data_IF_030142333977
#
_entry.id   IF_030142333977
#
_cell.length_a   1.000
_cell.length_b   1.000
_cell.length_c   1.000
_cell.angle_alpha   90.00
_cell.angle_beta   90.00
_cell.angle_gamma   90.00
#
_symmetry.space_group_name_H-M   'P 1'
#
loop_
_entity.id
_entity.type
_entity.pdbx_description
1 polymer ?
#
# COMPACT_ATOMS: atom_id res chain seq x y z
N UNK A 1 -3.19 10.79 5.84
CA UNK A 1 -1.80 11.11 5.90
C UNK A 1 -1.25 12.26 5.65
N UNK A 2 0.57 12.63 6.20
CA UNK A 2 0.71 14.29 6.25
C UNK A 2 0.34 14.86 4.53
N UNK A 3 0.62 13.77 3.91
CA UNK A 3 0.26 14.25 2.20
C UNK A 3 -1.19 14.59 1.61
N UNK A 4 -1.87 13.67 2.29
CA UNK A 4 -3.47 14.03 2.16
C UNK A 4 -3.74 15.50 2.52
N UNK A 5 -3.29 15.71 3.85
CA UNK A 5 -3.50 17.29 4.69
C UNK A 5 -2.94 18.21 3.55
N UNK A 6 -1.39 18.16 3.31
CA UNK A 6 -1.22 19.00 2.61
C UNK A 6 -2.10 19.41 1.16
N UNK A 7 -2.46 18.50 0.84
CA UNK A 7 -2.93 18.55 -0.40
C UNK A 7 -4.75 18.99 -0.60
N UNK A 8 -5.39 18.70 0.50
CA UNK A 8 -6.41 19.00 0.89
C UNK A 8 -6.70 20.66 1.45
N UNK A 9 -5.41 21.13 1.82
CA UNK A 9 -5.18 22.39 2.22
C UNK A 9 -4.81 23.08 1.22
N UNK A 10 -4.27 22.97 0.75
CA UNK A 10 -3.20 23.76 -0.21
C UNK A 10 -2.10 22.64 -1.16
N UNK A 11 -1.10 23.04 -1.70
CA UNK A 11 -0.21 22.16 -2.17
C UNK A 11 1.20 21.57 -1.39
N UNK A 12 1.33 20.32 -1.95
CA UNK A 12 2.63 20.42 -1.26
C UNK A 12 4.07 21.13 -1.28
N UNK A 13 3.65 21.54 -2.57
CA UNK A 13 5.06 22.38 -2.92
C UNK A 13 5.24 23.94 -2.30
N UNK A 14 3.89 24.58 -2.01
CA UNK A 14 4.19 25.58 -1.20
C UNK A 14 4.00 25.71 0.22
N UNK A 15 4.19 24.03 0.92
CA UNK A 15 4.05 23.92 2.56
C UNK A 15 5.76 23.69 3.06
N UNK A 16 5.32 24.18 4.09
CA UNK A 16 6.83 23.98 4.93
C UNK A 16 6.50 23.56 5.72
N UNK A 17 8.21 22.80 6.14
CA UNK A 17 8.20 22.09 7.53
C UNK A 17 9.11 20.45 7.11
N UNK A 18 9.43 19.92 8.04
CA UNK A 18 10.72 18.77 7.28
C UNK A 18 9.67 17.56 6.94
N UNK A 19 8.33 17.62 7.06
CA UNK A 19 7.73 16.60 6.34
C UNK A 19 7.30 16.91 5.06
N UNK A 20 6.79 17.90 4.71
CA UNK A 20 6.48 18.88 3.08
C UNK A 20 8.04 18.42 2.53
N UNK A 21 8.96 18.86 3.11
CA UNK A 21 10.54 18.40 2.07
C UNK A 21 10.39 17.30 1.66
N UNK A 22 10.39 16.29 2.82
CA UNK A 22 10.40 14.81 2.64
C UNK A 22 9.34 14.57 1.11
N UNK A 23 7.92 15.46 0.83
CA UNK A 23 7.30 14.62 -0.24
C UNK A 23 7.75 15.62 -1.16
N UNK A 24 8.49 16.91 -1.28
CA UNK A 24 8.86 17.42 -2.55
C UNK A 24 9.89 16.65 -2.84
N UNK A 25 10.62 16.21 -2.05
CA UNK A 25 11.92 15.19 -2.43
C UNK A 25 11.32 13.95 -3.59
N UNK A 26 10.43 13.35 -2.96
CA UNK A 26 9.83 12.43 -3.34
C UNK A 26 9.02 13.23 -4.93
N UNK A 27 9.02 14.16 -4.88
CA UNK A 27 7.95 14.86 -5.67
C UNK A 27 8.83 15.32 -7.11
N UNK A 28 10.31 14.90 -7.14
CA UNK A 28 10.63 14.84 -8.26
C UNK A 28 11.22 13.79 -9.03
N UNK A 29 10.91 13.00 -8.11
CA UNK A 29 9.84 11.59 -8.84
C UNK A 29 9.01 10.93 -9.69
N UNK A 30 8.48 11.48 -8.60
CA UNK A 30 6.57 11.68 -9.05
C UNK A 30 5.74 13.28 -8.84
N UNK A 31 5.98 13.95 -9.71
CA UNK A 31 5.56 15.46 -9.80
C UNK A 31 4.09 15.59 -9.24
N UNK A 32 3.14 14.48 -9.05
CA UNK A 32 1.83 14.52 -8.84
C UNK A 32 1.90 14.62 -7.43
N UNK A 33 2.91 14.37 -6.47
CA UNK A 33 3.31 14.43 -5.13
C UNK A 33 3.20 16.00 -4.32
N UNK A 34 3.74 16.31 -5.12
CA UNK A 34 3.79 17.76 -5.44
C UNK A 34 2.39 18.70 -5.40
N UNK A 35 2.13 18.29 -5.93
CA UNK A 35 0.18 19.28 -6.55
C UNK A 35 -1.23 18.23 -6.15
N UNK A 36 -2.09 18.97 -6.42
CA UNK A 36 -3.01 18.25 -6.15
C UNK A 36 -3.39 17.55 -7.80
N UNK A 37 -3.24 16.08 -7.32
CA UNK A 37 -3.76 15.04 -8.48
C UNK A 37 -5.01 13.91 -7.92
N UNK A 38 -6.34 14.44 -8.48
CA UNK A 38 -7.56 13.71 -7.82
C UNK A 38 -7.15 12.09 -7.77
N UNK A 39 -6.40 11.46 -8.73
CA UNK A 39 -6.31 9.81 -8.87
C UNK A 39 -5.53 10.01 -7.40
N UNK A 40 -4.12 10.31 -7.16
CA UNK A 40 -3.33 10.31 -6.08
C UNK A 40 -3.66 10.41 -4.88
N UNK A 41 -4.72 11.30 -4.66
CA UNK A 41 -5.13 12.17 -3.25
C UNK A 41 -6.44 11.39 -2.82
N UNK A 42 -7.31 10.61 -4.15
CA UNK A 42 -8.27 10.00 -3.60
C UNK A 42 -7.84 8.47 -2.93
N UNK A 43 -7.16 8.03 -3.74
CA UNK A 43 -6.21 6.73 -3.43
C UNK A 43 -5.54 6.51 -1.87
N UNK A 44 -4.77 8.15 -1.24
CA UNK A 44 -4.10 8.13 -0.30
C UNK A 44 -5.20 8.27 1.32
N UNK A 45 -6.64 9.13 0.50
CA UNK A 45 -7.76 9.41 1.65
C UNK A 45 -7.81 7.35 2.23
N UNK A 46 -8.09 6.91 1.06
CA UNK A 46 -8.36 5.35 1.12
C UNK A 46 -7.24 4.40 2.40
N UNK A 47 -6.34 4.83 1.44
CA UNK A 47 -5.31 3.90 2.38
C UNK A 47 -4.90 4.96 3.93
N UNK A 48 -4.67 6.00 3.84
CA UNK A 48 -4.35 6.87 5.09
C UNK A 48 -5.74 6.13 6.14
N UNK A 49 -7.00 6.28 5.31
CA UNK A 49 -8.06 5.73 6.66
C UNK A 49 -8.64 4.42 6.64
N UNK A 50 -8.92 3.79 5.49
CA UNK A 50 -9.64 3.04 5.22
C UNK A 50 -7.94 1.27 5.82
N UNK A 51 -7.26 1.79 5.03
CA UNK A 51 -5.91 0.54 5.00
C UNK A 51 -5.16 0.74 6.48
N UNK A 52 -5.15 2.17 6.81
CA UNK A 52 -4.47 2.85 8.14
C UNK A 52 -5.33 1.86 9.46
N UNK A 53 -6.86 1.86 9.45
CA UNK A 53 -7.43 1.46 9.85
C UNK A 53 -7.17 -0.32 10.11
N UNK A 54 -7.50 -0.95 9.04
CA UNK A 54 -7.14 -2.33 8.67
C UNK A 54 -5.95 -2.84 8.96
N UNK A 55 -5.13 -2.07 9.02
CA UNK A 55 -3.60 -2.59 9.97
C UNK A 55 -3.79 -2.40 10.76
N UNK A 56 -4.17 -1.74 12.06
CA UNK A 56 -4.44 -1.56 13.14
C UNK A 56 -5.18 -2.60 13.95
N UNK A 57 -6.67 -2.92 13.31
CA UNK A 57 -7.25 -4.02 12.93
C UNK A 57 -6.22 -5.34 13.14
N UNK A 58 -5.80 -5.51 12.16
CA UNK A 58 -4.74 -6.69 11.99
C UNK A 58 -3.98 -6.88 13.11
N UNK A 59 -3.27 -6.00 13.65
CA UNK A 59 -2.06 -6.33 14.37
C UNK A 59 -2.77 -6.09 16.13
N UNK A 60 -4.23 -6.36 16.12
CA UNK A 60 -4.82 -6.48 17.01
C UNK A 60 -5.56 -8.16 16.81
N UNK A 61 -5.63 -8.32 15.82
CA UNK A 61 -6.35 -9.86 15.41
C UNK A 61 -4.73 -10.86 15.29
N UNK A 62 -3.89 -10.74 14.90
CA UNK A 62 -2.42 -11.33 15.01
C UNK A 62 -2.19 -11.15 16.83
N UNK A 63 -2.08 -10.07 17.83
CA UNK A 63 -1.64 -10.40 19.03
C UNK A 63 -2.72 -10.97 20.07
N UNK A 64 -3.59 -10.85 19.51
CA UNK A 64 -5.47 -11.59 20.24
C UNK A 64 -5.43 -12.88 19.55
N UNK A 65 -4.74 -13.56 18.31
CA UNK A 65 -4.60 -14.75 17.88
C UNK A 65 -5.87 -14.99 17.23
N UNK A 66 -6.94 -14.28 16.93
CA UNK A 66 -7.52 -14.15 16.28
C UNK A 66 -8.42 -14.81 14.99
N UNK A 67 -9.31 -15.85 14.91
CA UNK A 67 -9.49 -16.59 13.77
C UNK A 67 -9.70 -15.72 12.12
N UNK A 68 -10.08 -14.99 12.68
CA UNK A 68 -10.88 -13.67 10.91
C UNK A 68 -8.68 -12.84 10.80
N UNK A 69 -8.02 -13.49 11.67
CA UNK A 69 -6.75 -12.65 11.29
C UNK A 69 -6.09 -12.81 9.48
N UNK A 70 -6.50 -13.76 9.48
CA UNK A 70 -5.70 -14.34 8.05
C UNK A 70 -6.95 -13.46 6.83
N UNK A 71 -8.09 -13.64 6.97
CA UNK A 71 -9.02 -12.59 6.58
C UNK A 71 -8.74 -10.92 6.11
N UNK A 72 -8.22 -10.50 7.48
CA UNK A 72 -8.02 -9.32 7.57
C UNK A 72 -6.68 -8.77 6.70
N UNK A 73 -5.75 -9.51 6.75
CA UNK A 73 -4.36 -9.53 6.22
C UNK A 73 -4.57 -9.79 4.90
N UNK A 74 -5.38 -10.28 4.26
CA UNK A 74 -5.72 -10.89 2.65
C UNK A 74 -6.57 -9.57 2.09
N UNK A 75 -6.98 -9.02 2.99
CA UNK A 75 -8.08 -7.72 2.44
C UNK A 75 -7.06 -6.87 2.53
N UNK A 76 -6.32 -6.12 3.14
CA UNK A 76 -4.90 -5.24 3.67
C UNK A 76 -4.40 -5.55 2.57
N UNK A 77 -3.82 -6.39 2.01
CA UNK A 77 -3.06 -6.48 1.29
C UNK A 77 -3.38 -6.46 -0.38
N UNK A 78 -4.24 -7.18 -0.51
CA UNK A 78 -5.04 -6.49 -1.70
C UNK A 78 -5.59 -5.23 -2.01
N UNK A 79 -5.80 -4.55 -1.13
CA UNK A 79 -6.25 -2.82 -1.21
C UNK A 79 -4.49 -2.18 -1.25
N UNK A 80 -3.35 -2.52 -1.33
CA UNK A 80 -2.02 -2.16 -0.89
C UNK A 80 -1.71 -2.61 -2.44
N UNK A 81 -1.84 -3.74 -2.79
CA UNK A 81 -1.44 -3.83 -4.46
C UNK A 81 -2.25 -3.36 -5.13
N UNK A 82 -3.85 -3.24 -5.11
CA UNK A 82 -4.56 -2.66 -6.19
C UNK A 82 -4.03 -0.87 -6.05
N UNK A 83 -3.94 -0.42 -5.12
CA UNK A 83 -3.44 1.01 -5.09
C UNK A 83 -2.12 1.27 -5.53
N UNK A 84 -1.44 0.39 -5.29
CA UNK A 84 -0.19 0.63 -6.00
C UNK A 84 -0.42 0.23 -7.32
N UNK A 85 -0.98 -0.22 -8.20
CA UNK A 85 -1.63 -0.57 -9.32
C UNK A 85 -2.08 0.74 -9.86
N UNK A 86 -3.03 1.39 -9.28
CA UNK A 86 -3.49 2.64 -9.29
C UNK A 86 -2.82 3.53 -8.99
N UNK A 87 -1.66 3.85 -8.91
CA UNK A 87 -0.80 4.84 -8.94
C UNK A 87 0.01 4.76 -9.69
N UNK A 88 0.31 3.81 -10.35
CA UNK A 88 0.94 3.58 -11.29
C UNK A 88 0.84 3.50 -13.07
N UNK A 89 -0.86 2.43 -12.81
CA UNK A 89 -1.17 2.63 -14.69
C UNK A 89 -1.97 3.12 -14.87
N UNK A 90 -2.43 3.77 -14.23
CA UNK A 90 -2.59 5.71 -14.83
C UNK A 90 -1.88 6.02 -15.96
N UNK A 91 -0.24 6.05 -14.96
CA UNK A 91 0.51 7.27 -16.03
C UNK A 91 1.73 6.32 -16.96
N UNK A 92 1.61 5.29 -16.69
CA UNK A 92 2.25 4.13 -17.38
C UNK A 92 1.10 4.30 -18.79
N UNK A 93 -0.01 4.40 -18.74
CA UNK A 93 -1.13 4.39 -20.10
C UNK A 93 -0.70 5.44 -20.53
N UNK A 94 -0.47 6.46 -20.27
CA UNK A 94 -0.19 8.06 -20.66
C UNK A 94 0.77 8.32 -21.34
N UNK A 95 2.33 7.45 -20.79
CA UNK A 95 3.36 7.46 -21.38
C UNK A 95 4.53 8.43 -20.20
N UNK A 96 3.54 7.84 -18.62
CA UNK A 96 4.25 8.52 -17.29
C UNK A 96 5.20 10.25 -17.37
N UNK A 97 4.33 11.16 -17.90
CA UNK A 97 4.69 12.70 -18.55
C UNK A 97 5.13 13.14 -16.40
N UNK A 98 4.15 12.48 -15.91
CA UNK A 98 4.62 13.15 -14.47
C UNK A 98 5.83 12.37 -13.56
N UNK A 99 6.56 11.25 -14.18
CA UNK A 99 7.33 10.48 -13.57
C UNK A 99 9.11 10.77 -13.82
N UNK A 100 9.74 10.57 -13.21
CA UNK A 100 11.42 11.05 -13.77
C UNK A 100 11.59 9.87 -14.11
N UNK A 101 11.94 9.23 -15.32
CA UNK A 101 12.26 7.78 -15.89
C UNK A 101 14.06 8.21 -16.19
N UNK A 102 14.49 9.31 -16.06
CA UNK A 102 15.73 9.58 -17.09
C UNK A 102 16.65 9.36 -15.99
N UNK A 103 16.67 10.50 -14.66
CA UNK A 103 17.39 10.22 -13.83
C UNK A 103 17.23 8.53 -12.94
N UNK A 104 19.08 8.17 -12.82
CA UNK A 104 18.85 6.82 -12.29
C UNK A 104 18.48 6.78 -10.71
N UNK A 105 18.71 7.63 -9.91
CA UNK A 105 17.96 7.82 -8.47
C UNK A 105 16.81 7.87 -8.57
N UNK A 106 15.82 8.69 -9.17
CA UNK A 106 14.42 8.77 -9.30
C UNK A 106 13.99 7.48 -9.82
N UNK A 107 14.57 6.65 -10.96
CA UNK A 107 13.98 6.00 -11.02
C UNK A 107 14.38 4.62 -10.82
N UNK A 108 15.39 4.15 -9.98
CA UNK A 108 15.66 2.60 -9.66
C UNK A 108 15.25 2.82 -7.85
N UNK A 109 15.65 3.64 -7.32
CA UNK A 109 15.71 3.93 -5.76
C UNK A 109 14.08 4.38 -5.54
N UNK A 110 13.77 5.51 -6.07
CA UNK A 110 12.30 5.95 -5.55
C UNK A 110 11.19 5.48 -6.03
N UNK A 111 11.10 4.96 -7.73
CA UNK A 111 10.54 4.63 -8.15
C UNK A 111 10.00 2.98 -8.36
N UNK A 112 11.28 2.63 -8.71
CA UNK A 112 10.85 1.12 -7.90
C UNK A 112 11.60 0.34 -6.78
N UNK A 113 12.38 0.75 -6.24
CA UNK A 113 13.02 0.03 -4.94
C UNK A 113 11.73 0.21 -3.75
N UNK A 114 11.64 1.56 -3.61
CA UNK A 114 10.24 1.87 -2.55
C UNK A 114 9.35 1.37 -3.10
N UNK A 115 8.50 1.45 -3.83
CA UNK A 115 7.11 0.92 -4.75
C UNK A 115 7.09 -0.32 -4.84
N UNK A 116 8.55 -1.08 -5.09
CA UNK A 116 8.65 -2.86 -4.65
C UNK A 116 8.51 -3.09 -3.62
N UNK A 117 8.82 -2.43 -2.52
CA UNK A 117 8.17 -2.87 -0.97
C UNK A 117 7.23 -3.17 -0.77
N UNK A 118 6.22 -2.55 -1.34
CA UNK A 118 4.48 -2.16 -1.03
C UNK A 118 4.47 -3.59 -1.99
N UNK A 119 4.65 -3.69 -3.13
CA UNK A 119 4.30 -4.98 -3.93
C UNK A 119 4.84 -5.98 -2.94
N UNK A 120 6.32 -6.38 -2.73
CA UNK A 120 6.57 -7.52 -2.56
C UNK A 120 5.85 -7.90 -1.17
N UNK A 121 6.28 -7.15 -0.13
CA UNK A 121 5.60 -6.95 1.09
C UNK A 121 4.13 -7.76 1.13
N UNK A 122 2.94 -7.65 0.78
CA UNK A 122 2.00 -7.51 0.45
C UNK A 122 2.13 -9.22 -0.33
N UNK A 123 2.40 -9.19 -1.25
CA UNK A 123 2.54 -10.51 -2.09
C UNK A 123 3.19 -11.56 -1.04
N UNK A 124 4.41 -11.65 -0.34
CA UNK A 124 5.16 -12.53 0.61
C UNK A 124 3.85 -12.97 1.58
N UNK A 125 3.05 -12.29 2.14
CA UNK A 125 1.91 -11.85 3.17
C UNK A 125 0.59 -12.87 2.81
N UNK A 126 0.48 -12.09 1.69
CA UNK A 126 -0.86 -13.28 0.78
C UNK A 126 -0.41 -14.70 0.50
N UNK A 127 0.93 -15.06 0.09
CA UNK A 127 1.24 -16.39 0.31
C UNK A 127 1.33 -16.49 1.32
N UNK A 128 1.96 -16.20 2.52
CA UNK A 128 2.01 -16.56 4.18
C UNK A 128 0.28 -16.88 4.22
N UNK A 129 -0.58 -16.13 4.43
CA UNK A 129 -1.79 -16.49 4.42
C UNK A 129 -2.76 -17.79 3.83
N UNK A 130 -2.51 -18.00 2.38
CA UNK A 130 -2.88 -18.94 1.63
C UNK A 130 -2.13 -20.25 2.60
N UNK A 131 -1.09 -20.44 2.46
CA UNK A 131 -0.61 -21.42 3.01
C UNK A 131 -0.77 -21.91 4.31
N UNK A 132 -0.81 -21.16 5.39
CA UNK A 132 -1.94 -21.54 6.43
C UNK A 132 -3.51 -21.38 6.55
N UNK A 133 -4.39 -21.02 5.69
CA UNK A 133 -5.58 -21.44 5.24
C UNK A 133 -5.76 -22.83 4.66
N UNK A 134 -4.31 -23.30 4.18
CA UNK A 134 -4.72 -24.36 3.46
C UNK A 134 -3.94 -25.47 4.71
N UNK A 135 -3.46 -25.47 5.61
CA UNK A 135 -3.29 -26.24 6.88
C UNK A 135 -3.65 -26.18 8.03
N UNK A 136 -5.40 -25.20 7.75
CA UNK A 136 -5.77 -25.17 8.59
C UNK A 136 -7.39 -26.52 8.53
N UNK A 137 -6.79 -26.31 6.75
CA UNK A 137 -8.04 -26.92 6.30
C UNK A 137 -8.39 -28.74 6.26
N UNK A 138 -6.62 -28.79 5.66
CA UNK A 138 -6.62 -30.40 6.12
C UNK A 138 -6.03 -30.51 7.63
N UNK A 139 -6.30 -30.07 8.52
CA UNK A 139 -6.18 -30.43 10.02
C UNK A 139 -7.69 -30.55 10.13
N UNK A 140 -8.80 -29.66 9.82
CA UNK A 140 -10.63 -29.65 10.11
C UNK A 140 -10.71 -31.28 9.12
N UNK A 141 -10.36 -31.33 8.07
CA UNK A 141 -10.80 -32.52 7.35
C UNK A 141 -10.06 -33.84 8.49
N UNK A 142 -9.23 -33.79 8.95
CA UNK A 142 -8.51 -34.84 9.37
C UNK A 142 -9.09 -35.19 10.69
N UNK A 143 -9.55 -34.44 11.49
CA UNK A 143 -10.45 -34.67 12.90
C UNK A 143 -11.82 -34.84 12.28
N UNK A 144 -12.11 -34.11 11.36
CA UNK A 144 -13.47 -34.70 11.03
C UNK A 144 -13.63 -36.41 10.50
N UNK A 145 -12.56 -37.09 10.13
CA UNK A 145 -12.50 -38.14 9.48
C UNK A 145 -12.09 -38.97 10.99
N UNK A 146 -11.54 -38.63 12.08
CA UNK A 146 -11.44 -39.81 13.33
C UNK A 146 -12.72 -39.57 13.97
N UNK A 147 -13.44 -38.52 14.02
CA UNK A 147 -14.55 -38.16 15.12
C UNK A 147 -15.92 -39.37 14.46
N UNK A 148 -15.74 -39.94 13.01
CA UNK A 148 -17.36 -40.36 12.73
C UNK A 148 -16.37 -41.98 12.46
#
# INVERSE_FOLDING_TARGET
GSFVYFSLVGNVADSEGLIASLWKEYGKADARWLYFDPTIVSLEILTAVLDGFLALFLIYAIVKEKYYRHFLQITLCVCELYGDWMTFSPEWLIGSPNLDTDDWLHFWVYLVFFNGVWVLIPGLLLWQSWVELRRMHHKGTSLGKKLR
#
